data_IF_192952408443
#
_entry.id   IF_192952408443
#
_cell.length_a   1.000
_cell.length_b   1.000
_cell.length_c   1.000
_cell.angle_alpha   90.00
_cell.angle_beta   90.00
_cell.angle_gamma   90.00
#
_symmetry.space_group_name_H-M   'P 1'
#
loop_
_entity.id
_entity.type
_entity.pdbx_description
1 polymer ?
#
# COMPACT_ATOMS: atom_id res chain seq x y z
N UNK A 1 -19.72 -10.33 16.15
CA UNK A 1 -19.56 -8.66 15.99
C UNK A 1 -18.32 -7.68 16.36
N UNK A 2 -17.61 -7.40 15.84
CA UNK A 2 -16.65 -6.80 15.86
C UNK A 2 -15.61 -6.69 14.28
N UNK A 3 -16.21 -5.49 13.46
CA UNK A 3 -15.50 -5.65 12.27
C UNK A 3 -14.70 -4.36 12.63
N UNK A 4 -13.48 -4.70 12.55
CA UNK A 4 -12.23 -3.63 12.99
C UNK A 4 -11.87 -3.03 11.78
N UNK A 5 -11.74 -2.80 10.96
CA UNK A 5 -10.64 -2.48 9.83
C UNK A 5 -10.06 -1.46 9.94
N UNK A 6 -9.05 -0.82 10.84
CA UNK A 6 -8.51 0.15 10.72
C UNK A 6 -6.61 0.04 11.27
N UNK A 7 -6.02 0.53 10.67
CA UNK A 7 -4.89 0.82 11.13
C UNK A 7 -5.30 1.73 11.82
N UNK A 8 -6.14 1.94 12.98
CA UNK A 8 -6.96 2.93 13.84
C UNK A 8 -6.24 4.10 13.56
N UNK A 9 -6.95 5.28 12.89
CA UNK A 9 -6.30 6.56 12.61
C UNK A 9 -5.41 7.07 13.80
N UNK A 10 -5.48 6.39 14.87
CA UNK A 10 -4.93 6.91 16.53
C UNK A 10 -3.42 6.25 16.61
N UNK A 11 -3.57 4.72 16.25
CA UNK A 11 -3.22 3.99 17.11
C UNK A 11 -2.09 2.77 16.06
N UNK A 12 -2.30 3.12 14.25
CA UNK A 12 -1.21 2.86 13.67
C UNK A 12 -0.95 1.01 13.45
N UNK A 13 0.03 0.64 13.42
CA UNK A 13 0.00 -0.91 13.15
C UNK A 13 0.74 -1.57 12.25
N UNK A 14 0.45 -3.02 12.01
CA UNK A 14 2.04 -3.67 11.04
C UNK A 14 1.58 -3.57 9.85
N UNK A 15 2.60 -3.54 9.28
CA UNK A 15 2.55 -3.61 7.37
C UNK A 15 3.72 -4.54 7.13
N UNK A 16 3.48 -4.86 5.76
CA UNK A 16 4.71 -5.46 5.43
C UNK A 16 4.37 -5.15 3.84
N UNK A 17 5.68 -4.90 3.29
CA UNK A 17 6.26 -4.51 1.92
C UNK A 17 7.22 -5.25 1.58
N UNK A 18 7.37 -5.25 -0.33
CA UNK A 18 8.35 -5.43 -0.52
C UNK A 18 8.35 -4.45 -2.26
N UNK A 19 9.25 -4.19 -2.61
CA UNK A 19 9.53 -3.47 -4.11
C UNK A 19 9.92 -4.26 -5.60
N UNK A 20 9.33 -4.21 -6.29
CA UNK A 20 9.03 -4.95 -8.07
C UNK A 20 9.79 -4.59 -8.93
N UNK A 21 10.72 -5.12 -9.66
CA UNK A 21 11.50 -4.76 -10.83
C UNK A 21 10.49 -5.43 -11.98
N UNK A 22 9.48 -5.75 -11.77
CA UNK A 22 8.69 -6.23 -12.87
C UNK A 22 7.39 -6.12 -12.62
N UNK A 23 6.63 -5.65 -13.41
CA UNK A 23 4.89 -5.36 -13.40
C UNK A 23 4.27 -6.74 -13.05
N UNK A 24 4.31 -7.24 -13.55
CA UNK A 24 3.62 -8.67 -13.39
C UNK A 24 3.67 -9.56 -12.18
N UNK A 25 5.16 -8.98 -11.54
CA UNK A 25 5.55 -9.63 -10.53
C UNK A 25 4.92 -8.92 -9.20
N UNK A 26 4.67 -7.58 -9.55
CA UNK A 26 3.93 -6.84 -8.62
C UNK A 26 2.40 -6.88 -8.80
N UNK A 27 1.64 -7.64 -9.92
CA UNK A 27 0.25 -7.40 -10.29
C UNK A 27 -0.18 -9.25 -9.47
N UNK A 28 0.95 -9.89 -9.56
CA UNK A 28 1.07 -11.14 -9.12
C UNK A 28 0.91 -10.70 -7.49
N UNK A 29 1.79 -10.31 -6.89
CA UNK A 29 1.74 -9.41 -5.24
C UNK A 29 0.47 -9.31 -5.14
N UNK A 30 0.09 -8.48 -5.64
CA UNK A 30 -1.40 -7.86 -5.15
C UNK A 30 -2.81 -9.11 -5.60
N UNK A 31 -2.38 -10.33 -6.26
CA UNK A 31 -3.92 -11.03 -6.90
C UNK A 31 -3.45 -12.44 -5.60
N UNK A 32 -2.11 -12.69 -5.25
CA UNK A 32 -2.17 -13.47 -4.01
C UNK A 32 -2.55 -12.73 -2.72
N UNK A 33 -2.13 -11.64 -2.69
CA UNK A 33 -2.41 -11.17 -1.59
C UNK A 33 -4.21 -11.09 -1.01
N UNK A 34 -5.29 -10.80 -2.38
CA UNK A 34 -6.35 -10.65 -2.20
C UNK A 34 -7.03 -12.16 -2.16
N UNK A 35 -6.47 -13.30 -2.75
CA UNK A 35 -6.64 -14.31 -2.55
C UNK A 35 -6.43 -15.27 -1.32
N UNK A 36 -5.00 -14.32 -0.77
CA UNK A 36 -5.35 -15.02 0.79
C UNK A 36 -6.10 -14.05 2.15
N UNK A 37 -6.75 -13.20 1.37
CA UNK A 37 -8.10 -12.33 2.05
C UNK A 37 -7.80 -11.13 2.50
N UNK A 38 -6.52 -11.02 2.19
CA UNK A 38 -6.37 -9.03 2.66
C UNK A 38 -7.01 -8.33 1.28
N UNK A 39 -7.73 -7.51 2.29
CA UNK A 39 -8.54 -6.84 1.50
C UNK A 39 -8.45 -6.01 0.75
N UNK A 40 -8.65 -4.97 -0.48
CA UNK A 40 -8.00 -4.37 -1.33
C UNK A 40 -7.81 -3.04 -0.79
N UNK A 41 -8.38 -2.22 0.39
CA UNK A 41 -8.40 -1.40 1.04
C UNK A 41 -6.72 -1.42 1.65
N UNK A 42 -6.67 -2.36 1.97
CA UNK A 42 -5.56 -2.78 3.00
C UNK A 42 -4.42 -2.94 2.17
N UNK A 43 -4.50 -3.08 0.69
CA UNK A 43 -3.25 -3.31 -0.13
C UNK A 43 -3.02 -1.42 -1.22
N UNK A 44 -2.10 -1.03 -0.77
CA UNK A 44 -1.39 0.06 -1.38
C UNK A 44 -0.23 -0.22 -2.86
N UNK A 45 -0.40 0.30 -3.59
CA UNK A 45 0.68 0.52 -4.42
C UNK A 45 1.23 1.76 -4.77
N UNK A 46 2.50 1.65 -4.83
CA UNK A 46 3.09 3.18 -5.20
C UNK A 46 4.41 2.73 -6.09
N UNK A 47 4.08 3.88 -7.12
CA UNK A 47 5.26 3.77 -7.95
C UNK A 47 5.40 5.15 -8.32
N UNK A 48 6.75 5.74 -8.77
CA UNK A 48 6.88 7.15 -9.53
C UNK A 48 6.53 7.36 -10.23
N UNK A 49 5.42 6.75 -11.54
CA UNK A 49 4.73 6.72 -12.47
C UNK A 49 3.09 6.52 -11.77
N UNK A 50 2.24 7.14 -10.96
CA UNK A 50 1.27 6.96 -10.95
C UNK A 50 0.47 6.06 -12.14
N UNK A 51 0.30 6.27 -13.11
CA UNK A 51 -0.24 5.53 -14.41
C UNK A 51 -0.08 3.84 -14.42
N UNK A 52 1.23 3.72 -14.55
CA UNK A 52 1.64 2.41 -14.06
C UNK A 52 1.34 1.67 -12.67
N UNK A 53 1.32 2.47 -11.73
CA UNK A 53 0.76 1.96 -10.46
C UNK A 53 -0.46 1.73 -10.24
N UNK A 54 -1.25 2.04 -11.39
CA UNK A 54 -3.13 2.26 -11.44
C UNK A 54 -2.79 1.00 -12.26
N UNK A 55 -2.31 0.55 -13.50
CA UNK A 55 -2.35 -0.54 -14.13
C UNK A 55 -1.79 -1.59 -13.49
N UNK A 56 -0.87 -1.81 -12.76
CA UNK A 56 -0.56 -2.95 -11.67
C UNK A 56 -1.77 -3.01 -10.42
N UNK A 57 -2.17 -1.86 -9.88
CA UNK A 57 -3.58 -1.88 -9.12
C UNK A 57 -4.58 -2.46 -9.54
N UNK A 58 -4.90 -2.22 -11.26
CA UNK A 58 -5.74 -3.28 -11.81
C UNK A 58 -7.39 -2.89 -10.95
N UNK A 59 -7.47 -2.25 -9.97
CA UNK A 59 -8.59 -1.83 -9.37
C UNK A 59 -9.04 -2.36 -7.90
N UNK A 60 -7.73 -3.59 -7.94
CA UNK A 60 -7.72 -4.23 -7.04
C UNK A 60 -7.16 -3.99 -5.64
N UNK A 61 -6.35 -2.77 -5.96
CA UNK A 61 -5.37 -2.35 -4.84
C UNK A 61 -6.16 -0.87 -4.79
N UNK A 62 -5.87 -0.24 -3.38
CA UNK A 62 -5.73 0.96 -3.59
C UNK A 62 -4.61 1.98 -3.74
N UNK A 63 -4.82 2.78 -4.34
CA UNK A 63 -4.07 4.12 -4.75
C UNK A 63 -3.80 5.06 -3.88
N UNK A 64 -2.73 5.59 -3.35
CA UNK A 64 -2.95 6.56 -2.61
C UNK A 64 -3.18 8.34 -3.21
N UNK A 65 -4.20 8.72 -2.82
CA UNK A 65 -4.54 9.69 -3.71
C UNK A 65 -5.93 9.88 -4.65
N UNK A 66 -6.10 8.59 -5.12
CA UNK A 66 -7.52 8.11 -5.61
C UNK A 66 -8.45 8.81 -4.65
N UNK A 67 -9.62 8.81 -5.51
CA UNK A 67 -10.65 9.67 -5.12
C UNK A 67 -10.71 11.28 -4.10
N UNK A 68 -9.26 11.67 -3.97
CA UNK A 68 -8.82 12.83 -3.42
C UNK A 68 -9.20 13.87 -4.50
N UNK A 69 -9.94 14.99 -4.47
CA UNK A 69 -10.20 15.74 -5.41
C UNK A 69 -10.07 17.52 -4.76
N UNK A 70 -9.39 18.21 -5.85
CA UNK A 70 -9.36 19.72 -5.09
C UNK A 70 -8.04 20.02 -4.19
N UNK A 71 -8.31 20.71 -3.08
CA UNK A 71 -7.33 21.96 -2.16
C UNK A 71 -6.56 20.78 -1.30
N UNK A 72 -7.58 19.49 -1.31
CA UNK A 72 -6.54 18.60 -0.06
C UNK A 72 -5.43 18.42 -0.56
N UNK A 73 -5.91 17.64 -1.99
CA UNK A 73 -4.24 17.08 -2.67
C UNK A 73 -3.27 17.57 -2.77
N UNK A 74 -3.55 18.80 -3.03
CA UNK A 74 -2.40 19.86 -3.43
C UNK A 74 -1.79 20.73 -2.20
N UNK A 75 -2.84 20.94 -1.25
CA UNK A 75 -2.25 20.82 -0.06
C UNK A 75 -1.06 19.62 0.88
N UNK A 76 -1.51 18.62 0.55
CA UNK A 76 -0.48 17.42 0.60
C UNK A 76 0.67 17.20 -0.03
N UNK A 77 0.72 17.31 -1.16
CA UNK A 77 1.72 17.65 -1.83
C UNK A 77 2.71 18.36 -1.71
N UNK A 78 2.58 19.41 -0.83
CA UNK A 78 3.14 20.36 -0.45
C UNK A 78 3.85 19.93 1.32
N UNK A 79 3.21 19.36 1.67
CA UNK A 79 3.83 18.88 3.15
C UNK A 79 5.04 18.04 2.90
N UNK A 80 5.91 18.57 3.77
CA UNK A 80 7.12 17.32 4.16
C UNK A 80 6.92 16.25 4.10
N UNK A 81 7.03 15.19 3.08
CA UNK A 81 6.19 13.85 3.60
C UNK A 81 5.73 13.73 1.86
N UNK A 82 4.74 14.81 1.27
CA UNK A 82 4.23 14.18 0.23
C UNK A 82 3.01 13.15 0.42
N UNK A 83 2.56 12.21 -0.84
CA UNK A 83 1.62 11.41 -0.17
C UNK A 83 1.93 10.29 0.41
N UNK A 84 3.22 10.10 0.86
CA UNK A 84 4.27 8.84 0.87
C UNK A 84 4.38 8.92 1.97
N UNK A 85 4.14 8.07 3.23
CA UNK A 85 4.64 8.55 4.53
C UNK A 85 6.32 8.00 4.44
N UNK A 86 6.73 9.07 5.63
CA UNK A 86 8.17 9.02 5.67
C UNK A 86 8.86 7.62 6.17
N UNK A 87 8.36 6.84 6.34
CA UNK A 87 8.97 5.21 6.90
C UNK A 87 9.04 4.18 5.53
N UNK A 88 7.94 4.69 4.95
CA UNK A 88 7.79 3.75 3.17
C UNK A 88 8.79 4.32 2.30
N UNK A 89 8.87 5.97 2.68
CA UNK A 89 9.97 6.85 1.81
C UNK A 89 11.60 6.18 2.12
N UNK A 90 11.45 6.44 3.66
CA UNK A 90 13.22 5.59 4.01
C UNK A 90 13.06 4.47 3.86
N UNK A 91 12.48 3.75 3.39
CA UNK A 91 12.50 2.03 3.16
C UNK A 91 12.94 2.16 1.60
N UNK A 92 12.22 2.81 1.06
CA UNK A 92 11.70 2.34 -0.54
C UNK A 92 12.12 3.67 -1.45
N UNK A 93 12.12 4.60 -1.10
CA UNK A 93 12.77 5.73 -1.93
C UNK A 93 13.48 5.77 -2.96
N UNK A 94 14.92 4.71 -2.53
CA UNK A 94 15.57 4.51 -3.58
C UNK A 94 15.15 3.70 -4.68
N UNK A 95 14.62 2.57 -4.25
CA UNK A 95 13.55 1.57 -5.66
C UNK A 95 12.60 2.48 -6.38
N UNK A 96 11.69 3.27 -5.69
CA UNK A 96 10.93 4.05 -6.67
C UNK A 96 11.68 4.94 -7.17
N UNK A 97 12.90 5.55 -7.00
CA UNK A 97 13.47 6.53 -7.87
C UNK A 97 14.53 5.67 -9.26
N UNK A 98 15.03 3.95 -9.03
CA UNK A 98 14.94 3.32 -10.00
C UNK A 98 13.77 2.88 -11.12
N UNK A 99 12.62 3.54 -10.09
CA UNK A 99 11.10 2.71 -11.66
C UNK A 99 10.62 2.02 -10.91
N UNK A 100 10.91 0.98 -9.82
CA UNK A 100 10.57 -0.42 -9.18
C UNK A 100 9.16 0.45 -8.52
N UNK A 101 8.28 -1.09 -8.24
CA UNK A 101 7.06 -0.55 -7.89
C UNK A 101 7.51 -1.58 -6.39
N UNK A 102 6.36 -0.45 -5.64
CA UNK A 102 6.29 -1.11 -4.20
C UNK A 102 4.50 -1.43 -3.84
N UNK A 103 4.82 -2.43 -3.41
CA UNK A 103 3.39 -2.64 -2.45
C UNK A 103 3.68 -2.94 -1.25
N UNK A 104 2.70 -1.99 -0.56
CA UNK A 104 2.49 -2.47 0.70
C UNK A 104 1.09 -2.93 1.39
N UNK A 105 0.90 -3.81 2.47
CA UNK A 105 0.42 -4.41 2.48
C UNK A 105 -0.27 -3.89 4.15
N UNK A 106 -1.51 -4.00 4.57
CA UNK A 106 -1.59 -3.82 6.25
C UNK A 106 -1.74 -5.41 6.35
N UNK A 107 -1.35 -5.52 7.93
CA UNK A 107 -1.29 -6.54 8.23
C UNK A 107 -2.73 -7.22 9.78
N UNK A 108 -3.78 -6.39 8.55
CA UNK A 108 -5.52 -6.22 9.02
C UNK A 108 -6.13 -7.81 8.61
N UNK A 109 -6.31 -8.86 8.52
CA UNK A 109 -7.01 -9.75 8.35
C UNK A 109 -5.76 -10.84 7.46
N UNK A 110 -4.44 -10.65 7.72
CA UNK A 110 -3.76 -11.74 7.61
C UNK A 110 -2.01 -11.36 8.51
N UNK A 111 -1.62 -12.39 9.13
CA UNK A 111 -0.84 -12.17 9.86
C UNK A 111 0.56 -11.51 8.51
N UNK A 112 1.86 -10.41 9.16
CA UNK A 112 2.11 -9.83 8.78
C UNK A 112 3.36 -11.26 8.03
N UNK A 113 3.66 -11.63 8.46
CA UNK A 113 5.01 -12.80 7.75
C UNK A 113 3.94 -13.49 6.75
N UNK A 114 2.94 -13.72 6.76
CA UNK A 114 2.00 -14.30 5.94
C UNK A 114 2.30 -13.42 4.31
N UNK A 115 1.87 -12.12 4.90
CA UNK A 115 2.18 -11.24 3.84
C UNK A 115 3.24 -11.23 3.19
N UNK A 116 4.50 -11.06 4.38
CA UNK A 116 5.78 -11.07 3.59
C UNK A 116 6.11 -11.99 2.90
N UNK A 117 5.70 -13.79 3.18
CA UNK A 117 5.97 -14.71 2.60
C UNK A 117 5.31 -14.58 1.28
N UNK A 118 3.72 -13.84 0.76
CA UNK A 118 3.34 -13.78 0.08
C UNK A 118 4.03 -13.39 -0.99
N UNK A 119 4.46 -11.94 -0.60
CA UNK A 119 5.49 -10.83 -1.51
C UNK A 119 6.52 -11.48 -2.18
N UNK A 120 7.27 -12.30 -1.29
CA UNK A 120 8.11 -13.14 -1.35
C UNK A 120 8.53 -13.98 -2.58
N UNK A 121 7.14 -14.73 -2.41
CA UNK A 121 6.65 -15.53 -3.75
C UNK A 121 6.08 -15.38 -4.99
N UNK A 122 6.11 -13.62 -4.73
CA UNK A 122 5.77 -12.97 -5.66
C UNK A 122 6.80 -12.21 -6.59
N UNK A 123 8.03 -12.68 -6.02
CA UNK A 123 9.35 -12.47 -6.42
C UNK A 123 9.20 -11.16 -5.66
N UNK A 124 8.95 -10.43 -5.09
CA UNK A 124 9.14 -9.11 -4.21
C UNK A 124 10.82 -9.21 -3.70
N UNK A 125 11.67 -7.67 -4.19
CA UNK A 125 12.85 -7.31 -3.17
C UNK A 125 12.22 -6.71 -1.95
N UNK A 126 13.42 -6.49 -1.51
CA UNK A 126 13.57 -5.44 -0.32
C UNK A 126 12.43 -5.96 0.91
N UNK A 127 11.94 -7.52 0.80
CA UNK A 127 10.70 -7.14 1.69
C UNK A 127 11.21 -7.22 3.21
N UNK A 128 10.17 -6.09 4.12
CA UNK A 128 10.47 -5.33 5.01
C UNK A 128 8.93 -5.68 5.70
N UNK A 129 9.08 -5.41 7.36
CA UNK A 129 8.00 -5.69 7.98
C UNK A 129 8.27 -4.37 8.96
N UNK A 130 6.84 -3.76 9.23
CA UNK A 130 7.56 -2.71 10.48
C UNK A 130 6.22 -2.15 11.03
N UNK A 131 5.78 -1.68 11.66
CA UNK A 131 4.96 -0.54 12.71
C UNK A 131 4.70 0.54 12.20
N UNK A 132 3.90 0.82 11.44
CA UNK A 132 3.61 2.10 10.14
C UNK A 132 2.93 2.75 11.24
N UNK A 133 2.97 4.25 11.38
CA UNK A 133 2.23 5.18 12.07
C UNK A 133 0.95 5.28 11.46
N UNK A 134 -0.16 5.90 12.04
CA UNK A 134 -1.71 6.10 11.06
C UNK A 134 -1.14 6.93 9.77
N UNK A 135 -1.79 6.64 9.39
CA UNK A 135 -1.24 6.86 7.07
C UNK A 135 -2.67 6.99 6.75
N UNK A 136 -2.45 7.93 5.85
CA UNK A 136 -3.18 7.58 4.01
C UNK A 136 -2.56 6.70 3.41
N UNK A 137 -2.12 5.93 3.30
CA UNK A 137 -1.94 4.96 2.26
C UNK A 137 -2.68 4.22 1.79
N UNK A 138 -3.99 3.71 2.97
CA UNK A 138 -4.81 2.85 2.73
C UNK A 138 -6.17 3.68 1.95
N UNK A 139 -6.92 3.36 1.66
CA UNK A 139 -8.56 3.62 1.40
C UNK A 139 -9.45 4.10 3.04
N UNK A 140 -9.48 5.67 2.51
CA UNK A 140 -10.58 6.23 3.69
C UNK A 140 -11.82 5.74 3.78
N UNK A 141 -12.20 5.16 5.40
CA UNK A 141 -13.41 4.78 5.22
C UNK A 141 -14.71 5.14 4.76
N UNK A 142 -14.83 6.64 4.54
CA UNK A 142 -15.47 7.14 3.62
C UNK A 142 -15.77 7.21 2.14
N UNK A 143 -14.17 6.47 1.74
CA UNK A 143 -13.87 5.86 0.06
C UNK A 143 -14.66 4.43 0.04
N UNK A 144 -14.31 3.73 0.98
CA UNK A 144 -14.35 2.19 0.75
C UNK A 144 -16.02 1.56 0.46
N UNK A 145 -16.98 2.45 0.69
CA UNK A 145 -18.38 1.63 0.66
C UNK A 145 -18.62 0.76 1.83
N UNK A 146 -20.11 0.58 1.87
CA UNK A 146 -20.68 0.45 2.74
C UNK A 146 -20.87 -1.10 2.42
N UNK A 147 -20.17 -2.07 3.88
CA UNK A 147 -19.75 -3.40 4.02
C UNK A 147 -21.21 -4.13 3.83
#
# INVERSE_FOLDING_TARGET
MATTSYLEAVSGGMVAAADFSDDDAAVQAVTLLRESGVREQDIAVLASDSHRADLVAGGRAWLPGKGWGGLRYRLRRMLPGGIIPRDVRKRYASAMNEGKIVVVAAADGQPPDTIAALLHQARGEAVDQWWQQPTYIFAPPELAGPF
#
